data_IF_804872333535
#
_entry.id   IF_804872333535
#
_cell.length_a   1.000
_cell.length_b   1.000
_cell.length_c   1.000
_cell.angle_alpha   90.00
_cell.angle_beta   90.00
_cell.angle_gamma   90.00
#
_symmetry.space_group_name_H-M   'P 1'
#
loop_
_entity.id
_entity.type
_entity.pdbx_description
1 polymer ?
#
# COMPACT_ATOMS: atom_id res chain seq x y z
N UNK A 1 -7.36 3.23 -3.57
CA UNK A 1 -7.44 3.17 -2.25
C UNK A 1 -8.99 3.26 -1.40
N UNK A 2 -9.98 4.01 -2.44
CA UNK A 2 -10.98 3.86 -1.98
C UNK A 2 -11.89 2.21 -2.55
N UNK A 3 -11.35 1.56 -4.00
CA UNK A 3 -11.62 0.46 -4.32
C UNK A 3 -11.65 -1.19 -3.43
N UNK A 4 -10.66 -1.24 -2.60
CA UNK A 4 -10.32 -2.47 -1.52
C UNK A 4 -11.76 -2.39 -0.81
N UNK A 5 -12.66 -1.27 -0.38
CA UNK A 5 -14.10 -1.23 0.43
C UNK A 5 -15.10 -1.51 -0.77
N UNK A 6 -15.29 -1.10 -2.12
CA UNK A 6 -16.21 -1.29 -2.96
C UNK A 6 -16.50 -2.43 -3.51
N UNK A 7 -15.60 -3.37 -3.89
CA UNK A 7 -15.28 -4.89 -4.01
C UNK A 7 -15.43 -6.19 -3.22
N UNK A 8 -14.33 -6.01 -2.73
CA UNK A 8 -14.57 -7.43 -1.32
C UNK A 8 -14.30 -7.21 0.14
N UNK A 9 -14.58 -5.46 1.04
CA UNK A 9 -14.66 -5.41 1.81
C UNK A 9 -15.96 -5.69 2.12
N UNK A 10 -17.34 -5.91 1.39
CA UNK A 10 -18.43 -7.01 2.02
C UNK A 10 -18.05 -8.12 2.62
N UNK A 11 -17.48 -9.32 1.68
CA UNK A 11 -17.04 -10.28 1.95
C UNK A 11 -15.88 -10.61 3.40
N UNK A 12 -15.40 -9.45 3.49
CA UNK A 12 -14.06 -9.50 4.61
C UNK A 12 -14.66 -8.93 5.79
N UNK A 13 -15.36 -7.34 5.63
CA UNK A 13 -16.57 -7.54 6.89
C UNK A 13 -17.56 -9.01 7.36
N UNK A 14 -18.07 -9.62 6.03
CA UNK A 14 -18.73 -11.03 6.80
C UNK A 14 -17.55 -11.26 7.58
N UNK A 15 -16.44 -11.71 6.93
CA UNK A 15 -15.38 -12.46 7.00
C UNK A 15 -14.89 -12.06 9.15
N UNK A 16 -15.48 -10.82 9.39
CA UNK A 16 -14.91 -10.41 10.73
C UNK A 16 -15.79 -10.29 11.42
N UNK A 17 -17.28 -10.05 10.57
CA UNK A 17 -18.72 -10.51 11.37
C UNK A 17 -18.58 -11.50 12.09
N UNK A 18 -17.86 -12.64 11.51
CA UNK A 18 -17.73 -14.54 11.59
C UNK A 18 -16.46 -14.67 12.81
N UNK A 19 -15.51 -13.67 12.12
CA UNK A 19 -14.54 -13.87 13.41
C UNK A 19 -14.25 -13.34 14.94
N UNK A 20 -15.54 -11.98 14.59
CA UNK A 20 -15.47 -11.47 16.38
C UNK A 20 -16.69 -12.79 16.84
N UNK A 21 -17.53 -13.42 16.11
CA UNK A 21 -17.76 -14.48 16.77
C UNK A 21 -19.23 -13.86 17.53
N UNK A 22 -20.33 -14.40 16.98
CA UNK A 22 -21.91 -14.62 17.30
C UNK A 22 -22.58 -13.31 18.75
N UNK A 23 -22.44 -12.22 18.07
CA UNK A 23 -22.84 -10.66 18.80
C UNK A 23 -24.24 -10.49 17.63
N UNK A 24 -24.31 -10.56 16.52
CA UNK A 24 -25.09 -9.98 15.99
C UNK A 24 -25.81 -11.30 14.52
N UNK A 25 -27.22 -11.15 14.94
CA UNK A 25 -28.25 -11.96 14.08
C UNK A 25 -27.92 -11.79 12.71
N UNK A 26 -27.81 -12.98 12.13
CA UNK A 26 -28.07 -12.69 10.61
C UNK A 26 -28.64 -11.50 9.45
N UNK A 27 -29.76 -11.46 10.01
CA UNK A 27 -30.25 -10.62 9.75
C UNK A 27 -29.53 -8.88 9.72
N UNK A 28 -29.13 -8.22 11.20
CA UNK A 28 -28.09 -7.38 11.83
C UNK A 28 -27.08 -7.61 11.02
N UNK A 29 -26.08 -8.86 10.77
CA UNK A 29 -24.98 -8.99 9.83
C UNK A 29 -24.95 -8.38 8.18
N UNK A 30 -26.08 -8.38 7.48
CA UNK A 30 -26.22 -7.69 6.11
C UNK A 30 -26.44 -6.23 6.15
N UNK A 31 -27.41 -5.64 7.64
CA UNK A 31 -27.60 -4.36 7.64
C UNK A 31 -25.76 -3.71 7.99
N UNK A 32 -25.23 -4.48 9.06
CA UNK A 32 -23.84 -3.93 9.39
C UNK A 32 -22.83 -3.98 8.36
N UNK A 33 -23.02 -5.05 7.33
CA UNK A 33 -21.90 -4.98 6.11
C UNK A 33 -22.47 -3.98 5.24
N UNK A 34 -23.09 -3.74 4.73
CA UNK A 34 -23.87 -2.51 4.01
C UNK A 34 -23.84 -0.86 4.67
N UNK A 35 -23.75 -0.80 5.99
CA UNK A 35 -23.52 -0.10 6.46
C UNK A 35 -21.98 0.66 6.48
N UNK A 36 -21.24 -0.35 7.24
CA UNK A 36 -20.04 -0.64 7.10
C UNK A 36 -19.85 -0.04 5.72
N UNK A 37 -20.02 -0.35 4.92
CA UNK A 37 -19.64 -0.13 3.11
C UNK A 37 -19.66 1.05 2.98
N UNK A 38 -21.36 1.45 3.16
CA UNK A 38 -21.94 3.04 2.97
C UNK A 38 -20.72 3.65 3.84
N UNK A 39 -20.69 3.76 4.55
CA UNK A 39 -19.76 4.75 5.59
C UNK A 39 -18.26 4.78 4.84
N UNK A 40 -17.37 3.87 4.98
CA UNK A 40 -16.56 3.70 4.00
C UNK A 40 -16.90 4.33 2.73
N UNK A 41 -17.26 4.05 1.59
CA UNK A 41 -17.64 5.20 0.66
C UNK A 41 -18.45 6.54 0.97
N UNK A 42 -18.44 7.04 2.09
CA UNK A 42 -19.00 8.68 2.36
C UNK A 42 -17.33 9.20 3.26
N UNK A 43 -16.98 8.46 3.53
CA UNK A 43 -15.59 9.32 4.20
C UNK A 43 -15.01 9.45 2.78
N UNK A 44 -14.93 8.85 1.81
CA UNK A 44 -14.00 8.85 0.70
C UNK A 44 -14.65 10.41 0.08
N UNK A 45 -15.55 10.91 0.31
CA UNK A 45 -16.23 11.63 -0.92
C UNK A 45 -16.28 13.30 -0.09
N UNK A 46 -16.34 12.86 1.83
CA UNK A 46 -15.74 14.06 2.72
C UNK A 46 -14.50 14.33 2.65
N UNK A 47 -13.55 13.63 2.48
CA UNK A 47 -11.98 14.34 3.03
C UNK A 47 -11.53 15.65 2.41
N UNK A 48 -12.43 15.76 1.04
CA UNK A 48 -12.05 17.25 0.33
C UNK A 48 -12.94 18.20 0.96
N UNK A 49 -13.00 18.73 2.33
CA UNK A 49 -13.87 19.89 2.77
C UNK A 49 -12.80 20.87 3.73
N UNK A 50 -12.24 20.67 4.64
CA UNK A 50 -11.50 21.31 5.68
C UNK A 50 -10.24 21.31 5.76
N UNK A 51 -9.48 22.28 6.39
CA UNK A 51 -8.41 23.05 6.59
C UNK A 51 -7.59 22.07 7.79
N UNK A 52 -7.20 20.76 7.51
CA UNK A 52 -6.58 19.46 8.61
C UNK A 52 -5.63 19.84 8.64
N UNK A 53 -5.13 19.99 10.61
CA UNK A 53 -3.84 20.36 11.09
C UNK A 53 -3.90 18.96 11.93
N UNK A 54 -4.29 18.01 11.77
CA UNK A 54 -4.22 16.31 12.03
C UNK A 54 -4.39 15.04 11.61
N UNK A 55 -3.62 14.10 11.97
CA UNK A 55 -3.04 13.08 11.10
C UNK A 55 -4.05 12.02 10.60
N UNK A 56 -3.91 10.72 9.27
CA UNK A 56 -5.02 10.56 8.74
C UNK A 56 -5.35 9.72 9.56
N UNK A 57 -4.50 8.72 10.73
CA UNK A 57 -5.34 8.66 11.55
C UNK A 57 -6.30 8.93 11.89
N UNK A 58 -6.58 10.40 12.78
CA UNK A 58 -7.20 10.71 13.74
C UNK A 58 -8.58 11.42 13.30
N UNK A 59 -8.18 11.76 11.60
CA UNK A 59 -9.61 11.89 10.54
C UNK A 59 -10.23 10.43 10.30
N UNK A 60 -9.63 9.62 10.06
CA UNK A 60 -10.50 7.87 9.72
C UNK A 60 -10.68 7.84 11.02
N UNK A 61 -10.57 7.48 12.14
CA UNK A 61 -10.36 7.25 13.95
C UNK A 61 -11.96 7.53 14.27
N UNK A 62 -12.28 9.51 13.78
CA UNK A 62 -12.91 10.46 14.31
C UNK A 62 -14.30 10.30 13.32
N UNK A 63 -14.52 9.96 12.48
CA UNK A 63 -15.47 9.92 10.87
C UNK A 63 -16.09 8.61 11.68
N UNK A 64 -15.07 7.62 11.04
CA UNK A 64 -15.63 5.66 11.41
C UNK A 64 -16.81 5.89 12.49
N UNK A 65 -15.88 6.31 13.68
CA UNK A 65 -16.15 5.65 15.38
C UNK A 65 -17.34 6.46 15.51
N UNK A 66 -18.18 7.69 15.14
CA UNK A 66 -19.27 8.28 14.87
C UNK A 66 -20.18 7.26 14.62
N UNK A 67 -19.89 7.16 13.30
CA UNK A 67 -21.01 6.47 12.43
C UNK A 67 -21.29 5.09 12.93
N UNK A 68 -20.35 4.29 12.65
CA UNK A 68 -20.16 2.85 13.43
C UNK A 68 -21.00 2.56 14.77
N UNK A 69 -20.56 3.35 15.51
CA UNK A 69 -21.53 3.56 17.40
C UNK A 69 -23.35 3.84 17.05
N UNK A 70 -23.33 4.88 15.73
CA UNK A 70 -24.79 5.15 15.84
C UNK A 70 -25.77 3.95 15.70
N UNK A 71 -24.66 2.86 14.57
CA UNK A 71 -25.43 1.69 14.34
C UNK A 71 -25.16 0.66 15.30
N UNK A 72 -24.21 0.23 15.86
CA UNK A 72 -23.53 -1.10 16.93
C UNK A 72 -23.73 -0.59 18.24
N UNK A 73 -23.87 0.39 18.71
CA UNK A 73 -23.67 0.68 20.13
C UNK A 73 -23.18 0.22 21.00
N UNK A 74 -22.16 -0.76 20.57
CA UNK A 74 -21.49 -1.50 21.16
C UNK A 74 -19.90 -1.23 21.20
N UNK A 75 -19.57 -0.27 22.14
CA UNK A 75 -17.83 0.24 21.68
C UNK A 75 -16.74 -0.88 21.32
N UNK A 76 -16.51 -1.60 22.03
CA UNK A 76 -15.77 -2.58 21.86
C UNK A 76 -15.72 -3.34 20.31
N UNK A 77 -17.15 -3.55 19.85
CA UNK A 77 -17.12 -3.51 18.52
C UNK A 77 -17.35 -2.44 17.57
N UNK A 78 -17.07 -1.10 17.91
CA UNK A 78 -17.32 -0.33 17.39
C UNK A 78 -15.44 0.04 17.24
N UNK A 79 -14.81 -0.22 18.15
CA UNK A 79 -13.11 -0.02 18.46
C UNK A 79 -12.56 -1.35 17.50
N UNK A 80 -12.90 -2.15 17.19
CA UNK A 80 -12.31 -3.09 16.30
C UNK A 80 -13.12 -3.32 14.93
N UNK A 81 -14.17 -2.37 14.34
CA UNK A 81 -14.30 -2.11 13.13
C UNK A 81 -13.11 -1.13 13.23
N UNK A 82 -12.97 -0.21 13.78
CA UNK A 82 -12.00 1.26 13.83
C UNK A 82 -10.65 0.03 13.24
N UNK A 83 -9.99 -0.39 14.18
CA UNK A 83 -8.23 -1.22 14.38
C UNK A 83 -8.67 -1.83 12.83
N UNK A 84 -9.39 -2.49 12.52
CA UNK A 84 -9.56 -3.16 11.34
C UNK A 84 -9.66 -2.95 10.07
N UNK A 85 -10.20 -1.08 9.88
CA UNK A 85 -10.19 0.16 8.69
C UNK A 85 -8.71 0.44 9.16
N UNK A 86 -8.01 1.19 9.95
CA UNK A 86 -7.02 1.49 10.35
C UNK A 86 -5.63 0.42 9.53
N UNK A 87 -5.90 -1.02 10.39
CA UNK A 87 -5.03 -1.89 9.43
C UNK A 87 -5.28 -2.16 8.02
N UNK A 88 -6.09 -2.37 6.89
CA UNK A 88 -6.39 -2.25 6.18
C UNK A 88 -5.78 -1.04 4.83
N UNK A 89 -5.73 0.17 5.91
CA UNK A 89 -5.05 1.45 5.21
C UNK A 89 -3.54 1.63 5.18
N UNK A 90 -3.21 0.47 6.41
CA UNK A 90 -1.17 0.62 7.03
C UNK A 90 -1.47 -0.29 5.59
N UNK A 91 -1.97 -1.67 5.21
CA UNK A 91 -1.33 -2.38 4.49
C UNK A 91 -1.48 -1.72 2.87
N UNK A 92 -2.64 -1.14 2.52
CA UNK A 92 -2.33 -0.64 1.53
C UNK A 92 -1.43 0.50 0.74
N UNK A 93 -1.14 1.38 2.14
CA UNK A 93 -0.03 2.51 1.80
C UNK A 93 1.37 1.61 2.12
N UNK A 94 1.15 0.72 2.53
CA UNK A 94 2.58 -0.31 2.90
C UNK A 94 3.30 0.77 4.16
N UNK A 95 2.41 1.36 4.84
CA UNK A 95 3.03 1.87 5.80
C UNK A 95 2.68 1.67 7.54
N UNK A 96 3.75 1.28 8.53
CA UNK A 96 3.47 0.95 9.48
C UNK A 96 2.84 1.48 10.84
N UNK A 97 2.69 2.80 10.07
CA UNK A 97 1.47 4.14 11.14
C UNK A 97 0.80 4.54 9.95
N UNK A 98 0.06 5.07 10.48
CA UNK A 98 -1.46 5.83 9.76
C UNK A 98 -0.75 7.18 9.69
N UNK A 99 0.09 7.83 10.86
CA UNK A 99 0.83 8.86 11.16
C UNK A 99 1.88 9.53 9.87
N UNK A 100 2.11 8.42 9.50
CA UNK A 100 3.52 7.79 8.56
C UNK A 100 2.77 8.36 6.88
N UNK A 101 1.79 8.19 6.25
CA UNK A 101 0.66 8.90 5.56
C UNK A 101 0.75 10.30 5.52
N UNK A 102 1.03 10.70 4.43
CA UNK A 102 0.57 12.40 3.94
C UNK A 102 -1.38 12.35 3.86
N UNK A 103 -1.33 13.19 4.38
CA UNK A 103 -3.15 13.24 4.26
C UNK A 103 -3.22 13.78 2.72
N UNK A 104 -2.37 14.84 2.20
CA UNK A 104 -2.78 15.71 0.98
C UNK A 104 -1.82 14.87 0.02
N UNK A 105 -1.09 13.93 -0.34
CA UNK A 105 -0.61 13.32 -1.26
C UNK A 105 -1.75 11.95 -1.14
N UNK A 106 -2.26 11.48 0.09
CA UNK A 106 -3.89 10.39 -0.04
C UNK A 106 -4.79 11.40 -1.09
N UNK A 107 -5.12 12.41 -0.78
CA UNK A 107 -6.01 13.30 -1.63
C UNK A 107 -5.77 13.39 -2.81
N UNK A 108 -4.25 13.24 -3.46
CA UNK A 108 -4.13 13.49 -5.02
C UNK A 108 -3.98 12.45 -5.70
N UNK A 109 -4.11 11.42 -5.00
CA UNK A 109 -4.19 10.06 -5.61
C UNK A 109 -5.43 9.85 -6.12
N UNK A 110 -5.34 9.37 -7.79
CA UNK A 110 -6.31 9.04 -8.72
C UNK A 110 -6.67 7.41 -8.78
N UNK A 111 -7.73 6.38 -8.18
CA UNK A 111 -7.33 5.42 -9.10
C UNK A 111 -7.69 5.39 -10.27
N UNK A 112 -7.10 4.26 -10.76
CA UNK A 112 -7.45 3.87 -12.56
C UNK A 112 -8.72 3.82 -12.90
N UNK A 113 -9.54 4.16 -13.59
CA UNK A 113 -10.76 3.39 -13.94
C UNK A 113 -10.10 2.09 -15.05
N UNK A 114 -11.46 0.98 -14.48
CA UNK A 114 -11.16 0.04 -14.42
C UNK A 114 -11.40 -0.95 -13.38
N UNK A 115 -11.66 -2.01 -13.96
CA UNK A 115 -11.84 -3.55 -12.59
C UNK A 115 -10.35 -4.05 -12.39
N UNK A 116 -10.14 -3.82 -11.04
CA UNK A 116 -9.26 -4.90 -10.56
C UNK A 116 -9.02 -6.36 -10.81
N UNK A 117 -8.07 -6.50 -12.07
CA UNK A 117 -7.47 -7.57 -12.53
C UNK A 117 -6.05 -8.29 -11.47
N UNK A 118 -7.09 -9.37 -10.53
CA UNK A 118 -5.72 -9.52 -9.72
C UNK A 118 -5.46 -11.13 -10.32
N UNK A 119 -6.04 -11.14 -11.26
CA UNK A 119 -5.30 -12.35 -11.96
C UNK A 119 -4.38 -12.55 -13.16
N UNK A 120 -2.98 -12.29 -12.59
CA UNK A 120 -1.43 -12.70 -12.84
C UNK A 120 -1.37 -13.89 -14.06
N UNK A 121 -2.54 -14.97 -14.02
CA UNK A 121 -2.03 -16.14 -14.08
C UNK A 121 -1.27 -16.66 -13.22
N UNK A 122 -0.83 -18.18 -13.77
CA UNK A 122 0.09 -18.89 -13.06
C UNK A 122 1.22 -18.22 -12.63
N UNK A 123 1.50 -17.93 -13.46
CA UNK A 123 3.57 -17.38 -13.03
C UNK A 123 3.48 -16.05 -12.62
N UNK A 124 2.25 -14.83 -11.94
CA UNK A 124 2.41 -13.40 -11.27
C UNK A 124 2.98 -12.62 -12.00
N UNK A 125 3.34 -11.73 -11.06
CA UNK A 125 4.08 -10.52 -11.52
C UNK A 125 5.81 -10.95 -12.05
N UNK A 126 5.91 -11.94 -11.75
CA UNK A 126 7.30 -12.46 -12.54
C UNK A 126 7.44 -12.72 -14.05
N UNK A 127 6.56 -12.87 -14.21
CA UNK A 127 6.14 -13.03 -16.35
C UNK A 127 6.93 -11.81 -17.13
N UNK A 128 6.44 -11.22 -15.75
CA UNK A 128 6.26 -9.63 -16.97
C UNK A 128 7.84 -8.82 -16.50
N UNK A 129 8.14 -9.32 -15.40
CA UNK A 129 9.72 -9.08 -14.93
C UNK A 129 10.93 -9.25 -16.29
N UNK A 130 10.62 -10.85 -16.51
CA UNK A 130 11.16 -12.00 -17.18
C UNK A 130 10.82 -11.29 -18.45
N UNK A 131 10.03 -10.73 -18.76
CA UNK A 131 9.10 -10.25 -20.48
C UNK A 131 10.04 -8.59 -20.12
N UNK A 132 10.48 -7.75 -19.50
CA UNK A 132 11.43 -6.38 -19.56
C UNK A 132 12.48 -7.16 -19.87
N UNK A 133 13.01 -7.93 -18.54
CA UNK A 133 14.33 -8.69 -18.92
C UNK A 133 14.51 -9.15 -20.00
N UNK A 134 13.71 -9.65 -20.85
CA UNK A 134 14.03 -10.77 -22.36
C UNK A 134 15.26 -9.57 -23.35
N UNK A 135 14.37 -8.16 -23.31
CA UNK A 135 15.62 -7.03 -24.38
C UNK A 135 16.94 -6.91 -23.80
N UNK A 136 17.13 -7.34 -22.57
CA UNK A 136 18.99 -7.25 -22.33
C UNK A 136 19.56 -8.10 -22.40
N UNK A 137 20.67 -7.78 -22.93
CA UNK A 137 21.73 -9.01 -22.50
C UNK A 137 22.18 -9.39 -21.22
N UNK A 138 22.06 -10.99 -21.00
CA UNK A 138 22.48 -11.18 -19.55
C UNK A 138 23.79 -10.80 -19.48
N UNK A 139 25.02 -10.93 -20.17
CA UNK A 139 26.41 -10.44 -19.61
C UNK A 139 26.17 -8.70 -19.50
N UNK A 140 25.14 -8.08 -19.60
CA UNK A 140 24.99 -6.87 -18.94
C UNK A 140 23.88 -6.92 -17.85
N UNK A 141 23.52 -7.71 -16.90
CA UNK A 141 22.87 -7.68 -16.00
C UNK A 141 23.76 -8.61 -15.02
N UNK A 142 24.73 -7.97 -14.02
CA UNK A 142 25.35 -8.20 -13.00
C UNK A 142 24.18 -8.33 -11.52
N UNK A 143 24.13 -10.00 -11.58
CA UNK A 143 23.19 -10.54 -9.98
C UNK A 143 23.99 -10.68 -9.26
N UNK A 144 24.20 -11.06 -8.03
CA UNK A 144 24.85 -11.02 -7.04
C UNK A 144 25.70 -9.82 -6.25
N UNK A 145 25.57 -8.59 -7.22
CA UNK A 145 26.35 -7.39 -6.95
C UNK A 145 25.52 -6.85 -6.09
N UNK A 146 26.53 -5.95 -4.94
CA UNK A 146 25.96 -5.31 -4.13
C UNK A 146 26.52 -3.89 -4.62
N UNK A 147 25.57 -2.55 -5.57
CA UNK A 147 26.78 -1.58 -5.47
C UNK A 147 26.68 -1.01 -4.08
N UNK A 148 28.49 -0.86 -3.29
CA UNK A 148 29.20 -0.08 -2.20
C UNK A 148 29.41 1.06 -1.78
N UNK A 149 29.72 1.24 -3.32
CA UNK A 149 29.82 3.38 -3.68
C UNK A 149 29.68 3.47 -4.98
N UNK A 150 28.72 4.82 -5.05
CA UNK A 150 29.29 5.67 -6.00
C UNK A 150 29.79 7.05 -5.80
N UNK A 151 30.88 7.41 -6.74
CA UNK A 151 31.55 8.49 -6.70
C UNK A 151 31.98 9.29 -8.11
N UNK A 152 32.01 10.57 -8.00
CA UNK A 152 31.97 11.47 -9.10
C UNK A 152 33.67 11.78 -8.79
N UNK A 153 34.06 11.29 -10.24
CA UNK A 153 35.73 11.47 -10.90
C UNK A 153 35.44 12.85 -11.76
N UNK A 154 36.06 13.86 -10.88
CA UNK A 154 36.33 15.26 -11.48
C UNK A 154 37.38 15.51 -12.68
N UNK A 155 38.03 14.46 -12.76
CA UNK A 155 39.22 14.45 -13.27
C UNK A 155 38.76 14.15 -15.17
N UNK A 156 38.03 12.96 -14.92
CA UNK A 156 37.92 12.01 -16.24
C UNK A 156 36.09 12.46 -16.27
N UNK A 157 35.52 13.57 -15.63
CA UNK A 157 34.33 13.91 -15.68
C UNK A 157 33.20 12.30 -16.04
N UNK A 158 33.89 11.29 -15.32
CA UNK A 158 32.85 10.16 -15.34
C UNK A 158 32.47 9.87 -13.77
N UNK A 159 30.91 8.98 -13.98
CA UNK A 159 31.04 8.40 -12.47
C UNK A 159 31.61 6.83 -12.24
N UNK A 160 31.67 6.82 -11.20
CA UNK A 160 32.59 5.38 -10.49
C UNK A 160 31.75 4.73 -9.67
N UNK A 161 31.02 3.23 -10.34
CA UNK A 161 30.58 2.63 -9.07
C UNK A 161 31.22 1.40 -9.09
N UNK A 162 31.21 1.26 -7.64
CA UNK A 162 32.00 0.10 -7.25
C UNK A 162 30.75 -0.73 -6.60
N UNK A 163 31.10 -1.94 -7.02
CA UNK A 163 30.02 -2.89 -6.27
C UNK A 163 30.82 -4.14 -5.69
N UNK A 164 30.77 -5.10 -4.78
CA UNK A 164 31.09 -6.09 -4.43
C UNK A 164 30.12 -7.32 -4.76
N UNK A 165 30.88 -8.87 -5.38
CA UNK A 165 30.38 -9.73 -5.77
C UNK A 165 29.71 -10.38 -4.55
N UNK A 166 28.69 -10.83 -4.24
CA UNK A 166 28.35 -11.53 -3.28
C UNK A 166 28.77 -12.99 -2.40
N UNK A 167 28.93 -13.64 -3.76
CA UNK A 167 29.37 -14.93 -4.13
C UNK A 167 30.72 -15.16 -3.65
N UNK A 168 31.64 -14.47 -4.26
CA UNK A 168 33.39 -14.23 -3.63
C UNK A 168 34.01 -13.19 -3.13
N UNK A 169 33.11 -12.39 -2.75
CA UNK A 169 33.35 -10.83 -1.99
C UNK A 169 34.15 -10.12 -3.00
N UNK A 170 34.14 -10.11 -4.10
CA UNK A 170 35.31 -9.72 -4.87
C UNK A 170 34.73 -8.15 -4.78
N UNK A 171 35.83 -7.33 -5.19
CA UNK A 171 35.50 -5.75 -5.66
C UNK A 171 35.45 -5.52 -6.86
N UNK A 172 34.86 -4.53 -7.50
CA UNK A 172 34.47 -4.66 -9.25
C UNK A 172 34.82 -3.02 -8.93
N UNK A 173 34.68 -2.61 -10.25
CA UNK A 173 34.48 -1.13 -10.78
C UNK A 173 33.95 -0.84 -12.09
N UNK A 174 33.24 0.18 -12.66
CA UNK A 174 32.50 0.63 -13.85
C UNK A 174 32.80 1.95 -13.69
N UNK A 175 32.92 2.45 -14.90
CA UNK A 175 33.11 3.48 -15.40
C UNK A 175 31.96 4.07 -16.13
N UNK A 176 30.96 5.04 -15.86
CA UNK A 176 29.69 5.25 -16.63
C UNK A 176 29.64 7.24 -16.95
N UNK A 177 28.99 7.50 -17.39
CA UNK A 177 28.62 9.00 -17.98
C UNK A 177 27.42 9.27 -17.27
N UNK A 178 26.47 8.38 -17.10
CA UNK A 178 25.15 8.55 -16.06
C UNK A 178 24.98 7.25 -15.23
N UNK A 179 23.81 7.53 -14.48
CA UNK A 179 23.69 6.48 -13.49
C UNK A 179 22.13 6.56 -13.05
N UNK A 180 21.43 5.72 -13.70
CA UNK A 180 19.94 5.27 -13.24
C UNK A 180 19.78 4.79 -11.78
N UNK A 181 19.68 5.69 -10.67
CA UNK A 181 19.18 4.90 -9.47
C UNK A 181 17.93 4.62 -8.92
N UNK A 182 17.78 3.42 -8.80
CA UNK A 182 16.34 2.75 -8.73
C UNK A 182 16.33 1.86 -7.26
N UNK A 183 17.22 2.43 -6.48
CA UNK A 183 17.03 1.38 -4.84
C UNK A 183 15.73 1.95 -4.50
N UNK A 184 15.44 1.37 -3.49
CA UNK A 184 14.08 1.53 -2.59
C UNK A 184 14.78 2.29 -1.89
N UNK A 185 14.33 3.51 -1.07
CA UNK A 185 14.83 4.30 -0.21
C UNK A 185 14.67 3.90 1.18
#
# INVERSE_FOLDING_TARGET
GAQYLQGEGNNQVFDICNQLGCLVDDQNKSELAESISDVCNQIVDNTGQENYSSSLDYFKSKQVYERVNEIVQDANLCQAVIDWLIKGEMDNNGASSLSDVSLGSYHEFEDSEGNDERQLGQQGFRSFIEYLRSSISEHKIQLNCEVTKVMYNSRHEKLIVEFTNLTNRQKSMIQSNHIFWTTSL
#
